data_IF_089072006747
#
_entry.id   IF_089072006747
#
_cell.length_a   1.000
_cell.length_b   1.000
_cell.length_c   1.000
_cell.angle_alpha   90.00
_cell.angle_beta   90.00
_cell.angle_gamma   90.00
#
_symmetry.space_group_name_H-M   'P 1'
#
loop_
_entity.id
_entity.type
_entity.pdbx_description
1 polymer ?
#
# COMPACT_ATOMS: atom_id res chain seq x y z
N UNK A 1 38.24 62.62 -13.95
CA UNK A 1 37.70 62.41 -14.84
C UNK A 1 37.19 60.84 -14.73
N UNK A 2 36.12 60.70 -14.42
CA UNK A 2 34.66 60.36 -15.04
C UNK A 2 34.33 59.05 -14.77
N UNK A 3 34.12 58.76 -13.37
CA UNK A 3 33.21 57.24 -13.53
C UNK A 3 31.70 57.23 -13.50
N UNK A 4 31.49 56.73 -13.96
CA UNK A 4 30.12 56.29 -14.67
C UNK A 4 29.24 55.65 -14.26
N UNK A 5 28.48 55.92 -12.42
CA UNK A 5 27.68 55.16 -11.52
C UNK A 5 26.68 54.30 -12.27
N UNK A 6 26.67 52.86 -11.96
CA UNK A 6 25.60 51.86 -13.25
C UNK A 6 24.52 51.82 -12.05
N UNK A 7 22.83 52.16 -12.77
CA UNK A 7 21.90 52.03 -11.62
C UNK A 7 21.76 50.78 -10.70
N UNK A 8 20.84 51.15 -9.58
CA UNK A 8 20.62 50.07 -8.91
C UNK A 8 19.29 49.40 -9.58
N UNK A 9 19.54 47.93 -9.28
CA UNK A 9 18.38 47.07 -10.16
C UNK A 9 16.84 47.34 -9.07
N UNK A 10 16.02 47.36 -9.69
CA UNK A 10 14.69 47.22 -9.24
C UNK A 10 14.26 45.49 -8.86
N UNK A 11 14.25 45.35 -8.16
CA UNK A 11 13.62 44.05 -7.11
C UNK A 11 12.19 43.92 -7.72
N UNK A 12 11.97 43.26 -8.79
CA UNK A 12 10.61 42.98 -8.96
C UNK A 12 10.21 41.87 -8.01
N UNK A 13 8.61 42.09 -8.08
CA UNK A 13 7.70 41.16 -6.98
C UNK A 13 8.16 39.97 -7.32
N UNK A 14 8.40 39.00 -6.58
CA UNK A 14 8.69 37.57 -6.05
C UNK A 14 7.19 36.87 -6.20
N UNK A 15 7.64 36.25 -7.66
CA UNK A 15 6.33 35.40 -8.23
C UNK A 15 6.52 34.13 -7.47
N UNK A 16 5.19 34.00 -6.39
CA UNK A 16 4.82 32.88 -5.87
C UNK A 16 4.76 31.55 -7.10
N UNK A 17 5.37 30.56 -7.52
CA UNK A 17 5.68 30.13 -7.99
C UNK A 17 4.24 29.06 -7.83
N UNK A 18 2.83 28.64 -8.94
CA UNK A 18 1.80 28.65 -8.48
C UNK A 18 2.06 26.73 -8.01
N UNK A 19 2.90 26.16 -7.78
CA UNK A 19 3.50 24.89 -7.22
C UNK A 19 2.87 24.31 -6.09
N UNK A 20 2.17 25.02 -4.99
CA UNK A 20 1.96 24.91 -4.17
C UNK A 20 0.62 24.67 -3.42
N UNK A 21 -0.03 24.71 -3.95
CA UNK A 21 -1.95 24.30 -3.55
C UNK A 21 -2.06 23.43 -4.30
N UNK A 22 -2.80 22.18 -3.21
CA UNK A 22 -3.93 21.03 -3.46
C UNK A 22 -3.15 19.64 -3.28
N UNK A 23 -2.17 19.46 -2.22
CA UNK A 23 -2.35 18.21 -1.70
C UNK A 23 -3.04 18.29 -0.48
N UNK A 24 -4.58 17.94 -0.54
CA UNK A 24 -5.38 18.12 0.09
C UNK A 24 -4.89 17.62 1.23
N UNK A 25 -4.97 18.39 2.79
CA UNK A 25 -3.82 17.42 3.62
C UNK A 25 -5.07 16.12 4.46
N UNK A 26 -5.01 14.91 3.87
CA UNK A 26 -5.38 13.70 4.45
C UNK A 26 -5.71 14.11 6.19
N UNK A 27 -6.24 14.36 6.78
CA UNK A 27 -6.69 14.30 8.00
C UNK A 27 -6.01 13.09 9.10
N UNK A 28 -5.24 13.25 9.41
CA UNK A 28 -5.06 11.91 10.39
C UNK A 28 -5.72 11.19 10.76
N UNK A 29 -6.90 12.11 11.40
CA UNK A 29 -8.24 10.95 11.68
C UNK A 29 -9.00 10.05 10.59
N UNK A 30 -9.04 10.89 9.50
CA UNK A 30 -9.50 10.19 8.47
C UNK A 30 -8.17 8.85 7.86
N UNK A 31 -7.35 9.21 7.78
CA UNK A 31 -5.98 8.18 7.40
C UNK A 31 -6.29 6.67 8.61
N UNK A 32 -6.31 6.79 9.77
CA UNK A 32 -6.26 5.78 10.82
C UNK A 32 -7.88 4.94 10.63
N UNK A 33 -8.80 5.78 10.70
CA UNK A 33 -9.84 5.21 10.17
C UNK A 33 -10.07 4.53 9.16
N UNK A 34 -9.80 4.87 8.20
CA UNK A 34 -9.92 3.71 6.84
C UNK A 34 -8.74 2.85 7.07
N UNK A 35 -7.52 3.04 7.82
CA UNK A 35 -6.44 2.09 8.56
C UNK A 35 -6.92 0.77 8.83
N UNK A 36 -8.22 1.31 9.92
CA UNK A 36 -8.89 0.62 10.66
C UNK A 36 -10.11 -0.55 9.98
N UNK A 37 -10.60 0.27 9.36
CA UNK A 37 -11.73 -0.21 8.09
C UNK A 37 -10.95 -1.33 7.36
N UNK A 38 -10.15 -1.01 7.16
CA UNK A 38 -9.08 -2.14 5.66
C UNK A 38 -8.70 -3.42 6.77
N UNK A 39 -8.32 -2.97 7.91
CA UNK A 39 -7.94 -4.45 8.72
C UNK A 39 -9.07 -5.39 9.56
N UNK A 40 -10.31 -4.72 9.53
CA UNK A 40 -11.84 -5.21 9.82
C UNK A 40 -12.21 -5.94 8.86
N UNK A 41 -12.37 -5.58 7.18
CA UNK A 41 -12.59 -5.95 6.11
C UNK A 41 -11.81 -7.25 5.79
N UNK A 42 -10.58 -7.12 5.45
CA UNK A 42 -9.65 -8.63 5.85
C UNK A 42 -10.10 -9.42 6.77
N UNK A 43 -9.88 -9.18 7.47
CA UNK A 43 -10.59 -10.29 8.56
C UNK A 43 -12.38 -10.72 8.53
N UNK A 44 -12.96 -9.60 8.24
CA UNK A 44 -14.47 -10.46 7.45
C UNK A 44 -14.64 -11.40 6.40
N UNK A 45 -13.37 -10.70 5.45
CA UNK A 45 -13.28 -11.94 4.39
C UNK A 45 -12.97 -13.10 4.89
N UNK A 46 -11.83 -13.15 5.43
CA UNK A 46 -11.06 -14.05 5.56
C UNK A 46 -12.13 -15.26 6.52
N UNK A 47 -13.23 -14.72 7.36
CA UNK A 47 -14.35 -15.59 7.97
C UNK A 47 -14.90 -16.30 6.51
N UNK A 48 -15.14 -15.86 5.62
CA UNK A 48 -15.57 -16.46 4.31
C UNK A 48 -14.95 -17.43 3.54
N UNK A 49 -13.60 -17.94 3.67
CA UNK A 49 -12.71 -18.80 2.99
C UNK A 49 -13.08 -20.20 4.32
N UNK A 50 -13.17 -21.35 3.04
CA UNK A 50 -12.82 -22.83 3.17
C UNK A 50 -11.36 -22.84 2.77
N UNK A 51 -10.90 -24.14 3.36
CA UNK A 51 -9.97 -24.69 3.33
C UNK A 51 -9.49 -25.08 1.59
N UNK A 52 -10.27 -25.03 0.92
CA UNK A 52 -10.30 -25.23 -0.71
C UNK A 52 -10.30 -23.23 -0.98
N UNK A 53 -10.86 -22.95 -0.98
CA UNK A 53 -11.37 -21.41 -1.21
C UNK A 53 -9.16 -20.57 -1.13
N UNK A 54 -8.99 -20.86 0.14
CA UNK A 54 -7.63 -20.77 0.36
C UNK A 54 -6.41 -20.75 -0.67
N UNK A 55 -6.86 -21.56 -1.36
CA UNK A 55 -5.85 -22.07 -1.99
C UNK A 55 -6.27 -21.46 -3.96
N UNK A 56 -7.37 -20.91 -3.93
CA UNK A 56 -8.04 -19.82 -5.17
C UNK A 56 -6.87 -18.86 -5.69
N UNK A 57 -6.76 -18.42 -6.62
CA UNK A 57 -5.94 -17.46 -7.44
C UNK A 57 -6.63 -16.77 -6.83
N UNK A 58 -5.67 -15.34 -7.03
CA UNK A 58 -6.03 -13.66 -6.74
C UNK A 58 -5.35 -12.60 -7.77
N UNK A 59 -6.04 -11.71 -8.14
CA UNK A 59 -5.58 -10.62 -9.20
C UNK A 59 -4.21 -10.32 -8.87
N UNK A 60 -3.49 -10.58 -7.30
CA UNK A 60 -2.13 -10.67 -7.43
C UNK A 60 -1.23 -12.01 -8.06
N UNK A 61 -0.71 -11.23 -9.54
CA UNK A 61 -0.48 -12.88 -10.42
C UNK A 61 0.80 -13.86 -9.44
N UNK A 62 0.49 -15.24 -9.78
CA UNK A 62 1.41 -15.86 -8.86
C UNK A 62 0.97 -16.09 -7.79
N UNK A 63 -0.09 -15.80 -6.86
CA UNK A 63 -0.51 -15.73 -5.60
C UNK A 63 -2.12 -16.06 -5.01
N UNK A 64 -2.12 -17.18 -4.22
CA UNK A 64 -3.61 -17.74 -3.59
C UNK A 64 -3.34 -16.77 -2.91
N UNK A 65 -4.57 -16.93 -2.15
CA UNK A 65 -5.74 -16.39 -1.36
C UNK A 65 -4.38 -16.54 0.03
N UNK A 66 -4.41 -17.92 0.48
CA UNK A 66 -3.03 -18.35 1.48
C UNK A 66 -1.60 -17.40 1.57
N UNK A 67 -1.11 -17.31 0.05
CA UNK A 67 -0.06 -16.22 -0.32
C UNK A 67 -0.12 -14.79 0.08
N UNK A 68 -1.55 -14.05 -0.15
CA UNK A 68 -1.87 -13.26 0.14
C UNK A 68 -1.54 -12.68 1.84
N UNK A 69 -2.42 -13.68 2.49
CA UNK A 69 -2.42 -13.67 3.78
C UNK A 69 -1.01 -13.85 4.68
N UNK A 70 -0.35 -14.67 3.98
CA UNK A 70 0.96 -14.48 4.61
C UNK A 70 1.96 -13.33 4.46
N UNK A 71 1.63 -12.65 3.02
CA UNK A 71 2.40 -11.36 2.87
C UNK A 71 1.86 -10.27 3.70
N UNK A 72 -0.10 -9.99 3.62
CA UNK A 72 -0.41 -9.57 4.95
C UNK A 72 0.34 -9.36 6.41
N UNK A 73 0.63 -11.01 6.50
CA UNK A 73 1.20 -10.94 8.25
C UNK A 73 2.67 -10.14 8.26
N UNK A 74 3.48 -10.47 7.01
CA UNK A 74 4.88 -10.25 6.91
C UNK A 74 4.35 -8.49 7.17
N UNK A 75 4.28 -8.25 5.93
CA UNK A 75 3.96 -6.48 5.76
C UNK A 75 3.81 -5.56 7.29
N UNK A 76 2.70 -6.38 8.09
CA UNK A 76 2.35 -5.82 9.06
C UNK A 76 3.25 -5.94 10.23
N UNK A 77 4.26 -6.46 10.45
CA UNK A 77 5.31 -6.79 11.33
C UNK A 77 6.45 -6.13 10.72
N UNK A 78 6.90 -6.10 9.15
CA UNK A 78 7.84 -5.02 8.95
C UNK A 78 7.14 -3.81 9.22
N UNK A 79 6.48 -3.34 9.14
CA UNK A 79 5.99 -1.84 9.82
C UNK A 79 6.57 -1.69 11.27
N UNK A 80 6.22 -2.54 12.07
CA UNK A 80 6.85 -2.77 13.65
C UNK A 80 7.97 -2.82 13.68
N UNK A 81 8.62 -3.23 13.22
CA UNK A 81 10.43 -3.22 13.09
C UNK A 81 10.46 -1.52 12.58
N UNK A 82 9.88 -0.74 11.41
CA UNK A 82 10.12 0.23 10.91
C UNK A 82 9.63 1.41 11.82
N UNK A 83 9.10 0.95 13.06
CA UNK A 83 8.50 1.80 14.12
C UNK A 83 9.85 1.92 15.35
N UNK A 84 10.19 0.67 15.49
CA UNK A 84 11.18 -0.08 16.47
C UNK A 84 12.97 0.78 16.16
N UNK A 85 12.95 0.64 14.71
CA UNK A 85 14.15 0.69 14.27
C UNK A 85 14.41 1.41 12.70
N UNK A 86 13.90 2.89 12.45
CA UNK A 86 14.04 2.89 11.35
C UNK A 86 14.04 3.16 10.79
N UNK A 87 15.54 4.13 10.94
CA UNK A 87 16.89 3.90 9.80
C UNK A 87 18.01 2.74 9.75
N UNK A 88 17.49 1.78 10.25
CA UNK A 88 18.22 0.48 10.39
C UNK A 88 16.75 -0.31 10.03
N UNK A 89 16.12 -0.41 9.63
CA UNK A 89 15.02 -1.51 9.24
C UNK A 89 15.02 -1.99 7.96
N UNK A 90 14.72 -3.08 7.44
CA UNK A 90 14.48 -3.24 6.26
C UNK A 90 14.22 -2.68 5.02
N UNK A 91 13.08 -2.52 5.28
CA UNK A 91 11.73 -1.33 4.63
C UNK A 91 12.56 -0.23 4.17
N UNK A 92 13.11 0.56 5.48
CA UNK A 92 13.71 1.75 5.22
C UNK A 92 14.69 1.90 4.72
N UNK A 93 15.60 1.06 4.42
CA UNK A 93 17.05 0.90 3.92
C UNK A 93 16.53 0.49 2.48
N UNK A 94 15.24 -0.41 1.93
CA UNK A 94 14.62 -0.50 0.63
C UNK A 94 14.43 0.62 -0.42
N UNK A 95 13.70 1.87 0.69
CA UNK A 95 13.01 2.75 0.15
C UNK A 95 13.95 3.82 -0.13
N UNK A 96 14.82 4.01 0.49
CA UNK A 96 16.08 4.87 1.02
C UNK A 96 16.90 4.97 -0.75
N UNK A 97 17.02 3.93 -1.26
CA UNK A 97 17.53 3.88 -2.59
C UNK A 97 18.08 4.08 -3.44
N UNK A 98 16.42 5.61 -3.67
CA UNK A 98 16.72 6.12 -5.05
C UNK A 98 16.52 5.62 -6.09
N UNK A 99 16.11 4.00 -6.16
CA UNK A 99 16.44 3.75 -7.48
C UNK A 99 14.74 3.91 -7.82
N UNK A 100 15.31 3.70 -9.14
CA UNK A 100 13.79 3.69 -10.46
C UNK A 100 12.86 2.89 -9.80
N UNK A 101 11.57 3.37 -10.13
CA UNK A 101 10.44 2.73 -9.62
C UNK A 101 9.88 1.73 -9.88
N UNK A 102 10.55 0.51 -10.87
CA UNK A 102 10.36 -0.49 -11.74
C UNK A 102 11.82 -0.94 -10.88
N UNK A 103 12.83 -0.98 -11.31
CA UNK A 103 14.12 -1.82 -10.11
C UNK A 103 13.42 -1.46 -9.00
N UNK A 104 12.67 -0.87 -8.09
CA UNK A 104 12.19 -1.09 -6.69
C UNK A 104 10.81 -1.88 -7.03
N UNK A 105 9.76 -2.22 -7.77
CA UNK A 105 9.10 -3.13 -7.61
C UNK A 105 9.71 -4.66 -7.92
N UNK A 106 10.94 -4.86 -8.92
CA UNK A 106 11.63 -5.52 -8.77
C UNK A 106 12.24 -5.97 -7.52
N UNK A 107 12.66 -5.41 -6.80
CA UNK A 107 13.68 -5.98 -5.78
C UNK A 107 12.39 -6.15 -4.85
N UNK A 108 10.88 -5.57 -4.37
CA UNK A 108 9.92 -5.40 -3.69
C UNK A 108 9.17 -6.73 -3.78
N UNK A 109 9.30 -7.11 -5.22
CA UNK A 109 8.72 -8.53 -5.16
C UNK A 109 9.60 -9.74 -5.26
N UNK A 110 10.76 -9.44 -5.52
CA UNK A 110 11.73 -10.63 -4.54
C UNK A 110 12.29 -10.75 -3.27
N UNK A 111 12.05 -9.69 -2.41
CA UNK A 111 11.82 -9.66 -1.43
C UNK A 111 10.58 -10.31 -0.84
N UNK A 112 9.18 -10.17 -1.18
CA UNK A 112 7.84 -10.29 -0.82
C UNK A 112 8.02 -12.26 -0.88
N UNK A 113 8.21 -12.54 -1.87
CA UNK A 113 8.57 -14.06 -2.58
C UNK A 113 9.79 -14.59 -1.49
N UNK A 114 10.89 -14.27 -1.02
CA UNK A 114 11.71 -14.71 -0.32
C UNK A 114 11.05 -14.85 1.21
N UNK A 115 10.28 -13.69 1.88
CA UNK A 115 9.40 -13.57 3.10
C UNK A 115 8.51 -14.88 3.43
N UNK A 116 7.22 -14.73 2.04
CA UNK A 116 6.82 -16.09 1.59
C UNK A 116 7.15 -17.61 1.94
N UNK A 117 8.45 -17.64 1.57
CA UNK A 117 8.86 -18.66 1.31
C UNK A 117 9.85 -19.19 2.51
N UNK A 118 9.85 -18.30 3.27
CA UNK A 118 10.60 -18.43 4.88
C UNK A 118 9.26 -18.52 6.27
N UNK A 119 8.15 -18.11 5.89
CA UNK A 119 7.17 -18.24 6.81
C UNK A 119 6.54 -19.72 7.07
N UNK A 120 6.21 -20.04 8.21
CA UNK A 120 6.06 -21.54 8.75
C UNK A 120 4.70 -21.71 7.94
N UNK A 121 4.57 -22.96 7.51
CA UNK A 121 3.41 -23.96 7.03
C UNK A 121 2.04 -24.00 7.75
N UNK A 122 1.12 -22.81 7.92
CA UNK A 122 0.03 -22.57 9.14
C UNK A 122 -0.96 -22.09 7.66
N UNK A 123 -2.07 -22.32 8.30
CA UNK A 123 -3.48 -21.98 7.42
C UNK A 123 -3.58 -20.30 7.46
N UNK A 124 -3.97 -19.96 6.42
CA UNK A 124 -4.43 -19.10 5.79
C UNK A 124 -5.45 -18.50 7.40
N UNK A 125 -5.97 -18.81 7.85
CA UNK A 125 -6.63 -18.39 9.08
C UNK A 125 -5.74 -17.56 9.60
N UNK A 126 -4.60 -18.49 10.54
CA UNK A 126 -3.33 -18.37 11.07
C UNK A 126 -2.33 -17.08 10.90
N UNK A 127 -2.50 -16.76 9.80
CA UNK A 127 -1.81 -15.73 8.99
C UNK A 127 -2.61 -14.60 9.18
N UNK A 128 -3.95 -14.76 8.97
CA UNK A 128 -4.95 -13.56 8.78
C UNK A 128 -5.44 -13.17 10.85
N UNK A 129 -5.54 -13.57 11.86
CA UNK A 129 -5.18 -13.74 12.96
C UNK A 129 -3.73 -12.88 13.35
N UNK A 130 -2.73 -13.59 12.88
CA UNK A 130 -1.34 -12.89 12.99
C UNK A 130 -1.16 -11.46 12.65
N UNK A 131 -1.26 -11.19 11.08
CA UNK A 131 -1.89 -9.82 10.65
C UNK A 131 -2.54 -9.12 11.29
N UNK A 132 -3.50 -9.47 11.64
CA UNK A 132 -4.71 -8.59 12.70
C UNK A 132 -4.17 -8.26 13.74
N UNK A 133 -3.80 -9.07 14.96
CA UNK A 133 -2.89 -8.97 16.01
C UNK A 133 -1.55 -7.80 15.71
N UNK A 134 -0.96 -8.25 14.66
CA UNK A 134 0.43 -7.15 14.39
C UNK A 134 -0.08 -5.55 13.88
N UNK A 135 -1.00 -5.46 12.75
CA UNK A 135 -1.77 -4.40 12.35
C UNK A 135 -2.48 -3.73 13.06
N UNK A 136 -3.31 -4.22 14.26
CA UNK A 136 -3.83 -3.16 15.35
C UNK A 136 -3.10 -2.40 16.75
N UNK A 137 -1.62 -3.45 17.09
CA UNK A 137 -1.03 -2.93 17.78
C UNK A 137 -0.04 -1.63 17.15
N UNK A 138 0.57 -2.32 15.40
CA UNK A 138 1.22 -0.63 15.22
C UNK A 138 -0.50 0.31 15.05
N UNK A 139 -0.92 0.16 14.23
CA UNK A 139 -2.00 1.59 14.46
C UNK A 139 -2.35 2.03 15.91
N UNK A 140 -1.96 1.48 17.15
CA UNK A 140 -2.22 2.02 18.32
C UNK A 140 -0.77 2.51 18.70
N UNK A 141 0.20 2.55 18.32
CA UNK A 141 1.46 3.07 18.44
C UNK A 141 1.66 4.42 17.62
N UNK A 142 1.01 4.40 16.63
CA UNK A 142 1.24 5.01 15.39
C UNK A 142 1.15 6.83 15.83
N UNK A 143 -0.40 6.94 17.00
CA UNK A 143 -0.48 8.82 17.18
C UNK A 143 0.47 9.08 18.17
N UNK A 144 1.29 9.06 18.78
CA UNK A 144 2.93 9.62 19.53
C UNK A 144 3.37 10.21 18.03
N UNK A 145 4.02 9.29 17.41
CA UNK A 145 4.79 8.88 16.61
C UNK A 145 4.31 9.71 14.99
N UNK A 146 3.79 10.11 14.73
CA UNK A 146 2.83 10.94 13.64
C UNK A 146 3.64 11.69 12.46
N UNK A 147 3.86 12.52 13.19
CA UNK A 147 4.99 13.55 12.88
C UNK A 147 6.18 13.79 12.42
N UNK A 148 6.37 12.16 12.94
CA UNK A 148 7.93 12.04 13.28
C UNK A 148 8.77 11.66 11.64
N UNK A 149 9.03 12.18 11.33
CA UNK A 149 10.13 11.80 10.05
C UNK A 149 11.00 10.35 10.38
N UNK A 150 10.25 9.29 9.26
CA UNK A 150 10.81 8.51 9.32
C UNK A 150 12.01 8.15 8.37
N UNK A 151 11.81 8.23 6.93
CA UNK A 151 13.28 8.48 6.36
C UNK A 151 12.93 9.22 4.93
N UNK A 152 13.93 10.03 4.26
CA UNK A 152 13.53 11.05 3.19
C UNK A 152 14.08 10.31 2.12
N UNK A 153 13.18 10.76 0.95
CA UNK A 153 13.33 10.07 -0.47
C UNK A 153 13.46 11.24 -1.11
N UNK A 154 14.74 11.32 -1.83
CA UNK A 154 15.06 12.64 -2.78
C UNK A 154 14.41 14.30 -2.33
N UNK A 155 14.99 13.98 -0.85
CA UNK A 155 15.02 15.46 -0.41
C UNK A 155 13.61 15.59 0.21
N UNK A 156 12.63 14.59 -0.71
CA UNK A 156 10.94 14.63 0.84
C UNK A 156 11.38 14.01 1.84
N UNK A 157 10.74 14.78 3.07
CA UNK A 157 10.44 13.40 4.35
C UNK A 157 9.70 12.58 4.60
N UNK A 158 9.69 11.89 4.52
CA UNK A 158 8.44 10.26 4.72
C UNK A 158 8.07 10.44 6.15
N UNK A 159 6.99 10.68 6.73
CA UNK A 159 6.77 10.43 8.06
C UNK A 159 6.12 9.35 8.70
N UNK A 160 5.99 8.84 9.47
CA UNK A 160 5.37 7.78 10.26
C UNK A 160 3.75 7.97 9.98
N UNK A 161 3.05 8.71 9.81
CA UNK A 161 1.85 8.96 9.60
C UNK A 161 1.63 9.18 7.62
N UNK A 162 2.59 9.24 7.03
CA UNK A 162 2.63 9.08 5.76
C UNK A 162 2.65 7.70 5.37
N UNK A 163 3.41 6.82 6.42
CA UNK A 163 4.10 5.48 6.45
C UNK A 163 2.37 4.91 6.42
N UNK A 164 1.40 5.00 7.73
CA UNK A 164 0.35 4.45 8.02
C UNK A 164 -0.11 4.84 6.87
N UNK A 165 -0.25 5.73 6.12
CA UNK A 165 -1.02 5.96 4.74
C UNK A 165 -0.62 4.76 3.80
N UNK A 166 0.85 4.30 3.41
CA UNK A 166 1.07 3.27 2.32
C UNK A 166 0.80 2.05 3.26
N UNK A 167 0.57 1.93 4.62
CA UNK A 167 -0.43 0.53 4.84
C UNK A 167 -1.47 0.70 5.25
N UNK A 168 -2.14 1.66 5.07
CA UNK A 168 -3.65 1.81 4.78
C UNK A 168 -4.13 1.13 3.55
N UNK A 169 -3.62 1.79 2.30
CA UNK A 169 -3.86 1.44 0.63
C UNK A 169 -3.49 -0.24 1.11
N UNK A 170 -2.63 -0.76 1.25
CA UNK A 170 -1.82 -2.00 1.33
C UNK A 170 -2.85 -2.81 1.98
N UNK A 171 -3.96 -2.45 2.84
CA UNK A 171 -4.60 -3.26 3.43
C UNK A 171 -6.34 -3.60 2.46
N UNK A 172 -6.67 -1.65 1.59
CA UNK A 172 -7.62 -1.92 0.82
C UNK A 172 -7.54 -2.71 -0.64
N UNK A 173 -5.71 -2.96 -0.87
CA UNK A 173 -5.48 -3.35 -2.02
C UNK A 173 -5.91 -5.16 -2.37
N UNK A 174 -4.97 -5.26 -0.84
CA UNK A 174 -5.31 -6.39 -0.46
C UNK A 174 -6.32 -7.08 -0.08
N UNK A 175 -7.41 -6.43 0.86
CA UNK A 175 -8.85 -6.71 1.32
C UNK A 175 -9.34 -6.78 -0.49
N UNK A 176 -9.10 -6.16 -1.41
CA UNK A 176 -9.67 -6.22 -2.98
C UNK A 176 -9.67 -7.87 -3.96
N UNK A 177 -8.26 -7.73 -3.67
CA UNK A 177 -7.35 -9.05 -4.06
C UNK A 177 -8.18 -10.56 -3.48
N UNK A 178 -8.73 -10.40 -2.08
CA UNK A 178 -8.80 -11.40 -1.41
C UNK A 178 -10.34 -11.85 -1.68
N UNK A 179 -11.21 -10.50 -1.26
CA UNK A 179 -13.07 -10.06 -1.98
C UNK A 179 -13.11 -11.08 -3.95
N UNK A 180 -12.16 -10.39 -4.84
CA UNK A 180 -11.99 -10.91 -5.78
C UNK A 180 -11.67 -12.53 -5.97
N UNK A 181 -11.11 -12.77 -5.51
CA UNK A 181 -10.78 -14.64 -5.28
C UNK A 181 -11.83 -15.37 -4.70
N UNK A 182 -13.21 -14.76 -3.84
CA UNK A 182 -14.39 -15.19 -3.40
C UNK A 182 -15.14 -14.87 -4.24
N UNK A 183 -14.78 -14.53 -5.58
CA UNK A 183 -15.87 -13.57 -6.39
C UNK A 183 -16.80 -12.68 -5.98
N UNK A 184 -16.14 -11.91 -4.79
CA UNK A 184 -16.91 -10.62 -4.33
C UNK A 184 -16.58 -9.55 -4.81
N UNK A 185 -16.80 -8.28 -5.53
CA UNK A 185 -16.79 -7.25 -5.41
C UNK A 185 -16.84 -6.62 -4.08
N UNK A 186 -15.08 -5.58 -3.71
CA UNK A 186 -15.12 -4.61 -3.35
C UNK A 186 -14.53 -3.45 -3.16
N UNK A 187 -14.62 -2.74 -2.64
CA UNK A 187 -14.20 -0.81 -2.61
C UNK A 187 -14.23 -0.26 -1.57
N UNK A 188 -13.25 0.42 -0.90
CA UNK A 188 -13.32 1.15 0.25
C UNK A 188 -14.41 2.11 -0.15
N UNK A 189 -14.52 2.72 1.53
CA UNK A 189 -15.91 3.73 1.75
C UNK A 189 -14.92 5.20 1.53
N UNK A 190 -13.46 5.49 1.35
CA UNK A 190 -13.29 6.66 0.10
C UNK A 190 -11.97 6.21 -0.38
N UNK A 191 -12.38 5.89 -1.65
CA UNK A 191 -11.42 5.75 -2.61
C UNK A 191 -10.26 6.69 -2.72
N UNK A 192 -10.56 7.89 -2.46
CA UNK A 192 -9.54 9.33 -3.16
C UNK A 192 -8.92 9.35 -1.87
N UNK A 193 -9.18 9.57 -0.43
CA UNK A 193 -8.08 8.82 1.10
C UNK A 193 -7.55 8.44 0.51
N UNK A 194 -7.80 6.70 0.33
CA UNK A 194 -6.71 5.80 -0.02
C UNK A 194 -5.69 6.20 -0.66
N UNK A 195 -6.23 6.24 -1.95
CA UNK A 195 -5.07 7.04 -3.18
C UNK A 195 -4.03 8.52 -2.75
N UNK A 196 -5.00 9.02 -2.07
CA UNK A 196 -4.34 10.27 -1.46
C UNK A 196 -2.96 10.18 -0.40
N UNK A 197 -3.38 8.90 0.51
CA UNK A 197 -2.46 8.12 1.38
C UNK A 197 -1.65 7.45 1.19
N UNK A 198 -1.98 6.94 0.07
CA UNK A 198 -0.32 6.05 -0.55
C UNK A 198 0.17 6.97 -1.01
N UNK A 199 -0.19 8.16 -2.15
CA UNK A 199 0.98 8.91 -2.51
C UNK A 199 1.68 9.55 -1.68
N UNK A 200 1.17 10.08 0.00
CA UNK A 200 2.25 10.44 0.65
C UNK A 200 3.08 9.44 1.42
N UNK A 201 2.82 8.50 1.44
CA UNK A 201 3.45 7.38 2.01
C UNK A 201 4.73 6.74 1.06
N UNK A 202 4.34 6.31 -0.13
CA UNK A 202 5.07 6.31 -1.33
C UNK A 202 5.85 7.04 -2.10
N UNK A 203 6.51 8.26 -2.15
CA UNK A 203 6.74 9.03 -3.18
C UNK A 203 7.78 8.65 -3.89
N UNK A 204 8.28 7.32 -3.71
CA UNK A 204 8.88 6.34 -4.67
C UNK A 204 8.18 6.14 -6.11
N UNK A 205 6.95 6.20 -5.53
CA UNK A 205 6.14 5.45 -7.04
C UNK A 205 5.09 6.76 -7.67
N UNK A 206 5.69 7.95 -7.18
CA UNK A 206 4.79 8.95 -7.89
C UNK A 206 4.86 9.33 -9.32
N UNK A 207 5.97 8.75 -10.23
CA UNK A 207 5.77 8.74 -11.36
C UNK A 207 4.66 8.07 -11.80
N UNK A 208 4.27 6.94 -11.51
CA UNK A 208 3.07 6.35 -11.79
C UNK A 208 2.09 6.90 -11.25
N UNK A 209 1.97 7.31 -9.99
CA UNK A 209 0.83 7.76 -9.53
C UNK A 209 0.21 9.74 -9.17
N UNK A 210 1.20 9.79 -10.15
CA UNK A 210 1.15 11.67 -10.75
C UNK A 210 0.00 11.71 -12.11
N UNK A 211 -0.04 10.58 -12.54
CA UNK A 211 -0.86 10.29 -13.89
C UNK A 211 -2.53 9.89 -13.74
N UNK A 212 -2.82 10.41 -12.35
CA UNK A 212 -4.40 10.34 -12.30
C UNK A 212 -4.87 11.70 -12.74
N UNK A 213 -5.85 11.28 -14.17
CA UNK A 213 -6.33 12.88 -14.42
C UNK A 213 -8.12 12.96 -13.81
N UNK A 214 -8.06 12.77 -12.23
CA UNK A 214 -9.26 13.08 -12.06
C UNK A 214 -10.46 11.87 -12.35
N UNK A 215 -10.38 11.02 -12.68
CA UNK A 215 -11.29 9.80 -13.02
C UNK A 215 -11.14 8.93 -11.62
N UNK A 216 -12.19 8.00 -11.82
CA UNK A 216 -12.51 6.69 -10.28
C UNK A 216 -10.78 6.47 -10.27
N UNK A 217 -10.91 7.31 -8.58
CA UNK A 217 -9.43 7.00 -8.04
C UNK A 217 -9.51 6.06 -7.44
N UNK A 218 -10.10 4.40 -7.36
CA UNK A 218 -10.25 3.05 -7.25
C UNK A 218 -9.88 2.31 -8.40
N UNK A 219 -10.36 2.57 -9.21
CA UNK A 219 -9.53 2.29 -10.58
C UNK A 219 -8.06 2.59 -11.00
N UNK A 220 -8.29 3.89 -10.92
CA UNK A 220 -6.69 4.11 -11.04
C UNK A 220 -5.48 3.60 -9.66
N UNK A 221 -5.85 3.36 -8.90
CA UNK A 221 -5.26 2.74 -8.10
C UNK A 221 -5.11 1.55 -7.47
N UNK A 222 -6.23 0.64 -8.54
CA UNK A 222 -5.90 -0.58 -8.85
C UNK A 222 -4.79 -0.94 -9.96
N UNK A 223 -4.92 -0.12 -10.91
CA UNK A 223 -4.39 -0.24 -12.35
C UNK A 223 -2.59 0.22 -11.79
N UNK A 224 -2.73 1.21 -11.24
CA UNK A 224 -1.36 2.17 -10.44
C UNK A 224 -0.21 0.90 -9.62
N UNK A 225 -1.40 0.31 -9.02
CA UNK A 225 -0.50 -1.16 -8.40
C UNK A 225 -0.46 -2.11 -9.08
N UNK A 226 -1.13 -2.51 -10.77
CA UNK A 226 -0.36 -3.44 -11.20
C UNK A 226 -1.61 -4.40 -11.39
N UNK A 227 -2.67 -4.20 -10.60
CA UNK A 227 -3.83 -4.87 -10.60
C UNK A 227 -5.30 -4.64 -12.27
N UNK A 228 -5.45 -6.02 -12.66
CA UNK A 228 -6.94 -5.29 -13.90
C UNK A 228 -7.99 -5.66 -12.75
N UNK A 229 -8.99 -3.99 -13.02
CA UNK A 229 -9.88 -3.95 -12.14
C UNK A 229 -10.74 -4.81 -12.48
N UNK A 230 -10.71 -5.67 -14.09
CA UNK A 230 -11.62 -6.63 -14.72
C UNK A 230 -11.67 -8.31 -14.81
N UNK A 231 -10.34 -8.03 -13.31
CA UNK A 231 -10.23 -9.52 -13.24
C UNK A 231 -11.28 -10.27 -12.97
N UNK A 232 -11.42 -10.98 -13.18
CA UNK A 232 -12.34 -12.56 -12.30
C UNK A 232 -11.82 -13.59 -12.23
N UNK A 233 -12.15 -14.17 -11.30
CA UNK A 233 -12.15 -15.94 -10.91
C UNK A 233 -12.01 -16.49 -11.98
N UNK A 234 -11.54 -17.47 -12.68
CA UNK A 234 -12.10 -18.61 -13.66
C UNK A 234 -12.08 -19.30 -12.73
N UNK A 235 -13.28 -20.13 -12.06
CA UNK A 235 -13.70 -21.44 -11.43
C UNK A 235 -13.36 -22.57 -12.49
N UNK A 236 -12.16 -23.59 -11.96
CA UNK A 236 -11.97 -24.00 -12.95
C UNK A 236 -12.81 -25.14 -12.55
N UNK A 237 -13.35 -26.21 -13.53
CA UNK A 237 -14.38 -27.19 -13.56
C UNK A 237 -14.38 -28.03 -12.45
N UNK A 238 -15.94 -27.73 -11.53
CA UNK A 238 -15.80 -28.16 -10.34
C UNK A 238 -15.71 -29.75 -10.40
N UNK A 239 -14.49 -29.94 -9.17
CA UNK A 239 -13.68 -31.63 -9.23
C UNK A 239 -14.52 -32.87 -8.79
N UNK A 240 -15.94 -31.39 -7.92
CA UNK A 240 -16.98 -32.89 -7.55
C UNK A 240 -18.43 -33.04 -9.07
N UNK A 241 -17.96 -32.72 -10.02
CA UNK A 241 -18.75 -32.68 -11.56
C UNK A 241 -17.93 -34.15 -12.26
N UNK A 242 -17.34 -34.76 -11.71
CA UNK A 242 -17.00 -35.97 -12.55
C UNK A 242 -18.23 -37.15 -12.31
N UNK A 243 -18.56 -36.73 -14.22
CA UNK A 243 -19.91 -37.99 -14.77
C UNK A 243 -19.52 -39.35 -13.88
N UNK A 244 -20.99 -39.91 -13.68
CA UNK A 244 -21.23 -40.98 -13.20
C UNK A 244 -21.00 -41.87 -13.99
N UNK A 245 -20.67 -42.55 -13.81
CA UNK A 245 -20.08 -44.11 -14.85
C UNK A 245 -21.27 -44.58 -15.53
N UNK A 246 -21.59 -44.63 -16.71
CA UNK A 246 -22.60 -45.24 -17.43
C UNK A 246 -23.05 -46.64 -16.99
#
# INVERSE_FOLDING_TARGET
MGGRGAPPYAGGPGGTSPRDSTVSRVSRAGVLAAYRDGVTVICELAAHFTDVSWLSATPCAEWRAVDVAGHLRCVADDYHEYLDDAPASRLARLMSTNAPADSLARKLARQNAAELAALPDVSGPEHIMAFADSARSYGRRLTPCWDLSHHTYRGTDVTVGAMAGAACAEWHLHAWDLARSLGKDYRPADPELVLTAWRAGTPELWPVLTGWDGGDPWSFLLTASGRDPGWVQVLGPDPGLTAAPE
#
